data_IF_469695371258
#
_entry.id   IF_469695371258
#
_cell.length_a   1.000
_cell.length_b   1.000
_cell.length_c   1.000
_cell.angle_alpha   90.00
_cell.angle_beta   90.00
_cell.angle_gamma   90.00
#
_symmetry.space_group_name_H-M   'P 1'
#
loop_
_entity.id
_entity.type
_entity.pdbx_description
1 polymer ?
#
# COMPACT_ATOMS: atom_id res chain seq x y z
N UNK A 1 21.34 19.64 -48.02
CA UNK A 1 21.06 18.39 -48.87
C UNK A 1 20.33 17.24 -48.24
N UNK A 2 19.02 16.90 -48.55
CA UNK A 2 17.87 15.98 -48.26
C UNK A 2 19.00 14.28 -47.79
N UNK A 3 19.43 14.22 -46.36
CA UNK A 3 20.03 13.64 -45.87
C UNK A 3 19.00 11.71 -46.07
N UNK A 4 19.06 10.98 -47.33
CA UNK A 4 17.84 10.02 -47.31
C UNK A 4 18.17 8.76 -46.78
N UNK A 5 18.59 8.92 -45.52
CA UNK A 5 18.68 7.40 -44.80
C UNK A 5 18.25 7.46 -43.25
N UNK A 6 17.93 6.26 -42.91
CA UNK A 6 17.37 6.62 -41.30
C UNK A 6 18.88 7.03 -40.30
N UNK A 7 18.85 7.92 -39.49
CA UNK A 7 19.55 8.51 -38.90
C UNK A 7 19.45 7.66 -37.45
N UNK A 8 18.60 7.64 -37.20
CA UNK A 8 18.33 7.06 -35.25
C UNK A 8 17.54 5.69 -35.63
N UNK A 9 18.29 5.20 -34.97
CA UNK A 9 17.82 3.61 -34.73
C UNK A 9 17.77 3.11 -33.57
N UNK A 10 16.60 2.74 -33.14
CA UNK A 10 15.56 2.30 -32.13
C UNK A 10 15.68 0.79 -31.59
N UNK A 11 16.35 0.11 -31.13
CA UNK A 11 16.48 -1.09 -30.69
C UNK A 11 15.81 -1.27 -29.59
N UNK A 12 14.64 -2.05 -29.29
CA UNK A 12 13.65 -2.24 -28.08
C UNK A 12 13.24 -3.62 -28.56
N UNK A 13 12.57 -4.47 -27.34
CA UNK A 13 11.39 -5.72 -27.75
C UNK A 13 10.20 -5.25 -28.42
N UNK A 14 10.05 -6.22 -29.42
CA UNK A 14 8.55 -6.37 -29.76
C UNK A 14 7.62 -6.35 -28.87
N UNK A 15 7.59 -6.67 -28.11
CA UNK A 15 6.65 -6.41 -26.71
C UNK A 15 6.83 -5.35 -26.17
N UNK A 16 7.67 -4.58 -26.17
CA UNK A 16 7.78 -3.05 -25.85
C UNK A 16 7.57 -1.91 -26.76
N UNK A 17 6.33 -2.35 -27.47
CA UNK A 17 6.31 -1.33 -29.06
C UNK A 17 5.72 -0.13 -28.60
N UNK A 18 4.41 -0.09 -27.75
CA UNK A 18 4.32 0.74 -27.02
C UNK A 18 5.31 1.99 -26.46
N UNK A 19 5.62 1.54 -25.68
CA UNK A 19 7.17 2.51 -25.13
C UNK A 19 7.66 3.59 -25.85
N UNK A 20 7.99 2.46 -27.02
CA UNK A 20 9.14 2.88 -28.12
C UNK A 20 8.80 4.09 -28.99
N UNK A 21 7.47 3.36 -28.88
CA UNK A 21 6.23 4.79 -29.89
C UNK A 21 5.99 5.90 -29.52
N UNK A 22 5.87 6.17 -27.73
CA UNK A 22 5.85 7.11 -27.10
C UNK A 22 6.94 8.13 -27.28
N UNK A 23 8.13 7.07 -27.07
CA UNK A 23 9.83 8.14 -27.21
C UNK A 23 10.29 8.54 -28.76
N UNK A 24 9.07 7.97 -29.78
CA UNK A 24 9.79 8.54 -31.24
C UNK A 24 8.84 9.66 -30.85
N UNK A 25 7.36 9.74 -30.68
CA UNK A 25 6.47 10.47 -30.61
C UNK A 25 6.55 11.67 -29.52
N UNK A 26 7.52 11.27 -28.64
CA UNK A 26 8.46 12.69 -27.87
C UNK A 26 9.24 13.25 -29.09
N UNK A 27 10.09 12.72 -29.40
CA UNK A 27 11.22 12.70 -30.44
C UNK A 27 10.53 13.69 -31.21
N UNK A 28 9.40 13.13 -32.49
CA UNK A 28 9.18 13.86 -33.19
C UNK A 28 8.58 15.44 -32.50
N UNK A 29 7.34 15.38 -31.74
CA UNK A 29 6.79 16.43 -31.47
C UNK A 29 7.53 17.60 -30.55
N UNK A 30 8.82 16.99 -29.61
CA UNK A 30 9.96 17.98 -28.82
C UNK A 30 11.19 18.07 -29.58
N UNK A 31 11.52 17.11 -30.33
CA UNK A 31 12.75 17.64 -30.71
C UNK A 31 13.18 17.78 -32.05
N UNK A 32 11.40 17.77 -32.87
CA UNK A 32 10.84 17.78 -34.21
C UNK A 32 11.87 17.10 -35.30
N UNK A 33 12.45 16.05 -34.75
CA UNK A 33 12.75 15.07 -35.39
C UNK A 33 11.68 14.52 -36.46
N UNK A 34 11.76 14.12 -37.98
CA UNK A 34 10.78 14.03 -38.79
C UNK A 34 10.59 12.22 -38.55
N UNK A 35 9.56 11.95 -38.57
CA UNK A 35 9.40 10.78 -38.44
C UNK A 35 10.11 9.52 -39.52
N UNK A 36 10.55 9.87 -40.72
CA UNK A 36 10.85 9.51 -41.78
C UNK A 36 12.40 9.18 -41.45
N UNK A 37 13.30 9.71 -40.39
CA UNK A 37 14.32 9.75 -40.33
C UNK A 37 14.75 8.51 -39.03
N UNK A 38 13.49 8.29 -38.39
CA UNK A 38 13.77 6.94 -37.43
C UNK A 38 13.21 5.55 -37.96
N UNK A 39 14.05 4.66 -37.54
CA UNK A 39 14.51 3.43 -37.97
C UNK A 39 13.80 2.56 -36.54
N UNK A 40 12.49 1.67 -37.04
CA UNK A 40 12.30 1.07 -35.91
C UNK A 40 11.40 -0.06 -36.16
N UNK A 41 12.15 -1.21 -36.58
CA UNK A 41 11.66 -2.61 -36.37
C UNK A 41 10.10 -2.69 -36.75
N UNK A 42 9.78 -3.03 -35.43
CA UNK A 42 8.48 -3.10 -35.07
C UNK A 42 7.30 -2.19 -35.28
N UNK A 43 7.48 -1.21 -36.50
CA UNK A 43 6.57 -0.29 -36.48
C UNK A 43 6.28 -0.50 -38.39
N UNK A 44 4.62 -0.46 -38.76
CA UNK A 44 4.89 -0.75 -40.26
C UNK A 44 5.06 0.49 -41.24
N UNK A 45 5.13 1.90 -40.46
CA UNK A 45 5.33 2.82 -41.18
C UNK A 45 7.01 3.59 -41.17
N UNK A 46 7.86 2.85 -40.19
CA UNK A 46 9.01 3.17 -39.98
C UNK A 46 10.06 1.84 -40.07
N UNK A 47 9.55 1.02 -40.35
CA UNK A 47 10.58 -0.17 -39.84
C UNK A 47 11.02 -0.97 -41.41
N UNK A 48 10.81 -2.49 -41.38
CA UNK A 48 11.58 -3.10 -42.64
C UNK A 48 10.46 -3.43 -43.53
N UNK A 49 9.83 -2.67 -45.19
CA UNK A 49 8.85 -2.71 -45.81
C UNK A 49 8.96 -3.98 -45.87
N UNK A 50 7.57 -4.50 -46.59
CA UNK A 50 6.96 -5.79 -47.03
C UNK A 50 7.81 -6.28 -48.24
N UNK A 51 8.17 -7.41 -48.47
CA UNK A 51 8.92 -8.14 -49.35
C UNK A 51 10.45 -7.80 -49.35
N UNK A 52 11.03 -6.70 -48.30
CA UNK A 52 12.59 -6.97 -47.96
C UNK A 52 13.20 -7.54 -46.82
N UNK A 53 13.86 -7.99 -47.03
CA UNK A 53 15.19 -8.93 -46.29
C UNK A 53 15.24 -8.35 -45.01
N UNK A 54 14.57 -8.77 -43.68
CA UNK A 54 14.46 -8.38 -42.24
C UNK A 54 15.50 -8.16 -41.81
N UNK A 55 16.52 -9.24 -41.76
CA UNK A 55 17.66 -8.79 -41.69
C UNK A 55 18.96 -7.68 -41.42
N UNK A 56 19.05 -7.98 -43.14
CA UNK A 56 19.87 -6.93 -44.00
C UNK A 56 19.22 -5.62 -43.64
N UNK A 57 17.92 -5.40 -43.86
CA UNK A 57 17.55 -4.03 -43.39
C UNK A 57 17.62 -3.33 -41.95
N UNK A 58 17.46 -4.44 -40.84
CA UNK A 58 17.81 -4.44 -39.70
C UNK A 58 19.81 -3.94 -39.57
N UNK A 59 20.15 -4.54 -40.50
CA UNK A 59 21.99 -4.22 -39.79
C UNK A 59 22.37 -3.49 -41.00
N UNK A 60 21.67 -2.52 -42.23
CA UNK A 60 21.86 -1.61 -42.66
C UNK A 60 21.48 0.07 -42.07
N UNK A 61 20.58 -0.40 -41.54
CA UNK A 61 19.62 1.05 -40.48
C UNK A 61 21.04 1.02 -39.69
N UNK A 62 20.99 -0.08 -38.72
CA UNK A 62 21.94 0.34 -37.33
C UNK A 62 23.42 0.45 -37.82
N UNK A 63 23.97 0.12 -38.75
CA UNK A 63 25.06 0.96 -39.55
C UNK A 63 25.07 1.72 -40.00
N UNK A 64 24.04 2.44 -40.79
CA UNK A 64 24.46 3.76 -41.04
C UNK A 64 23.50 4.83 -39.68
N UNK A 65 22.89 4.31 -39.04
CA UNK A 65 22.39 5.45 -37.70
C UNK A 65 23.72 6.16 -37.21
N UNK A 66 23.50 7.34 -37.17
CA UNK A 66 24.22 8.63 -36.16
C UNK A 66 23.79 8.13 -35.07
N UNK A 67 22.45 7.70 -34.50
CA UNK A 67 22.35 7.35 -33.20
C UNK A 67 21.90 6.01 -32.68
N UNK A 68 21.93 5.96 -31.95
CA UNK A 68 20.94 3.95 -31.30
C UNK A 68 20.54 4.86 -30.22
N UNK A 69 19.61 4.52 -30.14
CA UNK A 69 18.67 4.32 -28.80
C UNK A 69 18.65 2.78 -28.42
N UNK A 70 18.80 2.34 -27.61
CA UNK A 70 18.74 1.22 -26.53
C UNK A 70 17.40 1.25 -26.06
N UNK A 71 16.31 0.80 -25.76
CA UNK A 71 15.18 0.74 -24.74
C UNK A 71 15.33 -0.28 -24.16
N UNK A 72 16.24 -0.82 -22.49
CA UNK A 72 16.72 -1.88 -22.03
C UNK A 72 15.31 -1.64 -21.03
N UNK A 73 14.69 -3.05 -21.46
CA UNK A 73 13.74 -4.00 -20.42
C UNK A 73 14.20 -5.11 -20.26
N UNK A 74 13.22 -5.81 -19.23
CA UNK A 74 13.91 -7.39 -18.89
C UNK A 74 13.00 -7.69 -20.64
N UNK A 75 11.84 -7.79 -21.26
CA UNK A 75 11.95 -8.36 -22.69
C UNK A 75 12.85 -7.62 -23.51
N UNK A 76 13.38 -7.08 -23.25
CA UNK A 76 14.86 -7.06 -24.35
C UNK A 76 16.14 -7.43 -24.13
N UNK A 77 16.11 -8.11 -22.78
CA UNK A 77 17.32 -8.94 -22.52
C UNK A 77 16.88 -10.67 -22.75
N UNK A 78 15.42 -10.70 -22.67
CA UNK A 78 15.09 -11.84 -23.95
C UNK A 78 15.08 -12.08 -25.11
N UNK A 79 15.48 -11.27 -25.69
CA UNK A 79 15.35 -11.53 -27.13
C UNK A 79 16.62 -11.48 -27.89
N UNK A 80 17.00 -12.48 -28.00
CA UNK A 80 18.43 -12.76 -28.78
C UNK A 80 18.81 -11.38 -29.80
N UNK A 81 17.72 -11.41 -30.66
CA UNK A 81 17.92 -9.94 -31.69
C UNK A 81 18.19 -8.50 -30.91
N UNK A 82 17.70 -8.37 -30.04
CA UNK A 82 18.06 -6.98 -29.49
C UNK A 82 19.39 -7.04 -28.68
N UNK A 83 19.80 -8.42 -27.87
CA UNK A 83 20.92 -8.16 -27.40
C UNK A 83 22.03 -8.53 -28.70
N UNK A 84 21.83 -9.22 -29.88
CA UNK A 84 22.80 -8.77 -31.10
C UNK A 84 22.62 -7.59 -31.32
N UNK A 85 21.83 -6.32 -31.56
CA UNK A 85 21.85 -5.08 -31.81
C UNK A 85 22.59 -4.99 -30.98
N UNK A 86 22.49 -4.45 -29.64
CA UNK A 86 23.42 -4.19 -28.51
C UNK A 86 24.95 -4.37 -28.75
N UNK A 87 24.58 -5.37 -29.20
CA UNK A 87 26.53 -5.95 -29.33
C UNK A 87 27.13 -5.25 -30.85
N UNK A 88 26.44 -5.10 -31.61
CA UNK A 88 26.48 -4.17 -32.74
C UNK A 88 26.79 -3.06 -32.51
N UNK A 89 25.58 -2.59 -31.48
CA UNK A 89 26.08 -0.97 -31.10
C UNK A 89 27.11 -0.74 -30.58
N UNK A 90 27.42 -1.35 -29.70
CA UNK A 90 28.55 -1.19 -28.68
C UNK A 90 29.77 -1.40 -29.33
N UNK A 91 30.05 -2.41 -30.55
CA UNK A 91 31.20 -2.17 -31.64
C UNK A 91 31.27 -0.81 -32.10
N UNK A 92 30.13 -0.48 -32.40
CA UNK A 92 30.43 0.62 -33.35
C UNK A 92 30.30 2.27 -32.41
N UNK A 93 30.16 1.99 -30.95
CA UNK A 93 30.31 3.26 -30.03
C UNK A 93 31.33 4.14 -30.33
N UNK A 94 32.71 3.78 -30.81
CA UNK A 94 33.28 4.39 -31.29
C UNK A 94 33.49 5.64 -32.24
N UNK A 95 31.92 5.62 -33.52
CA UNK A 95 31.70 6.46 -34.82
C UNK A 95 30.25 6.50 -34.52
N UNK A 96 29.60 6.40 -33.37
CA UNK A 96 27.76 6.83 -33.23
C UNK A 96 27.75 6.99 -31.94
N UNK A 97 26.88 7.63 -31.56
CA UNK A 97 26.69 8.01 -30.37
C UNK A 97 25.16 6.66 -29.72
N UNK A 98 25.70 6.14 -28.65
CA UNK A 98 24.72 5.29 -28.22
C UNK A 98 24.10 5.46 -26.49
N UNK A 99 22.56 5.28 -26.54
CA UNK A 99 22.00 5.92 -25.75
C UNK A 99 20.94 5.02 -25.07
N UNK A 100 21.53 4.43 -24.25
CA UNK A 100 20.88 3.47 -23.46
C UNK A 100 19.65 4.08 -22.50
N UNK A 101 18.62 3.56 -22.42
CA UNK A 101 17.32 4.04 -21.34
C UNK A 101 17.30 2.78 -20.59
N UNK A 102 17.16 2.81 -19.49
CA UNK A 102 16.53 2.05 -18.49
C UNK A 102 15.32 1.97 -18.07
N UNK A 103 14.39 0.87 -17.50
CA UNK A 103 12.71 1.39 -16.96
C UNK A 103 13.04 1.71 -15.17
N UNK A 104 12.03 2.36 -14.74
CA UNK A 104 12.48 2.98 -13.16
C UNK A 104 12.74 1.99 -12.58
N UNK A 105 11.97 1.17 -12.63
CA UNK A 105 12.44 0.06 -11.26
C UNK A 105 13.75 -0.61 -11.78
N UNK A 106 14.47 -0.57 -12.97
CA UNK A 106 15.43 -1.01 -13.04
C UNK A 106 16.61 -0.15 -12.25
N UNK A 107 17.67 -1.43 -12.35
CA UNK A 107 18.62 -0.27 -11.62
C UNK A 107 20.23 -0.59 -12.75
N UNK A 108 21.02 0.47 -12.80
CA UNK A 108 21.50 0.06 -13.87
C UNK A 108 22.89 -0.55 -13.76
N UNK A 109 23.05 -0.91 -12.46
CA UNK A 109 24.01 -1.88 -12.36
C UNK A 109 23.40 -3.30 -12.18
N UNK A 110 21.99 -3.52 -12.24
CA UNK A 110 21.55 -5.15 -13.04
C UNK A 110 22.07 -4.97 -14.26
N UNK A 111 22.36 -3.84 -14.96
CA UNK A 111 22.15 -3.86 -16.37
C UNK A 111 24.09 -4.19 -16.58
N UNK A 112 23.99 -5.79 -16.44
CA UNK A 112 25.61 -6.46 -16.69
C UNK A 112 26.08 -6.40 -17.71
N UNK A 113 27.52 -5.91 -18.74
CA UNK A 113 28.09 -6.01 -19.50
C UNK A 113 28.70 -4.98 -20.57
N UNK A 114 28.67 -5.02 -21.46
CA UNK A 114 29.24 -4.28 -22.81
C UNK A 114 28.61 -3.04 -22.58
N UNK A 115 28.01 -2.47 -21.78
CA UNK A 115 27.77 -0.78 -21.78
C UNK A 115 28.05 -0.46 -20.64
N UNK A 116 28.70 0.70 -20.64
CA UNK A 116 29.44 1.27 -19.25
C UNK A 116 28.03 2.10 -18.45
N UNK A 117 27.80 1.51 -17.13
CA UNK A 117 26.55 1.99 -16.17
C UNK A 117 26.49 3.36 -16.61
N UNK A 118 27.85 4.14 -16.15
CA UNK A 118 27.30 5.50 -16.23
C UNK A 118 26.87 6.57 -17.41
N UNK A 119 27.18 6.06 -18.53
CA UNK A 119 26.11 6.03 -19.73
C UNK A 119 24.57 5.73 -19.62
N UNK A 120 24.33 5.23 -18.61
CA UNK A 120 22.44 4.55 -18.64
C UNK A 120 21.66 5.20 -17.91
N UNK A 121 20.77 5.96 -18.34
CA UNK A 121 19.67 6.91 -17.44
C UNK A 121 18.51 6.13 -17.67
N UNK A 122 17.75 6.34 -16.44
CA UNK A 122 16.11 5.78 -16.61
C UNK A 122 15.49 6.82 -17.55
N UNK A 123 14.15 6.29 -18.08
CA UNK A 123 13.47 6.89 -19.58
C UNK A 123 12.75 7.93 -18.73
N UNK A 124 12.55 8.07 -17.14
CA UNK A 124 11.55 9.13 -16.45
C UNK A 124 12.61 10.43 -16.02
N UNK A 125 13.80 9.86 -15.97
CA UNK A 125 14.67 11.15 -16.10
C UNK A 125 14.67 12.54 -17.34
N UNK A 126 14.11 13.56 -16.62
CA UNK A 126 14.32 14.79 -17.41
C UNK A 126 15.55 14.87 -17.49
N UNK A 127 16.77 15.19 -17.09
CA UNK A 127 18.12 15.56 -17.03
C UNK A 127 18.46 14.75 -18.10
N UNK A 128 18.20 13.24 -17.94
CA UNK A 128 17.86 12.09 -19.16
C UNK A 128 17.81 12.10 -20.63
N UNK A 129 16.76 12.96 -20.92
CA UNK A 129 15.65 13.31 -21.79
C UNK A 129 16.80 14.85 -22.21
N UNK A 130 16.76 15.32 -21.51
CA UNK A 130 17.54 16.72 -21.80
C UNK A 130 18.92 16.17 -22.70
N UNK A 131 19.97 15.64 -22.19
CA UNK A 131 20.87 14.80 -22.52
C UNK A 131 20.65 14.58 -24.40
N UNK A 132 19.39 13.43 -24.47
CA UNK A 132 19.25 13.05 -25.36
C UNK A 132 18.73 14.13 -26.27
N UNK A 133 17.59 15.01 -25.88
CA UNK A 133 17.53 16.49 -26.97
C UNK A 133 18.94 16.77 -27.45
N UNK A 134 19.75 17.33 -26.44
CA UNK A 134 21.05 17.95 -26.92
C UNK A 134 21.29 17.10 -27.84
N UNK A 135 21.88 15.90 -27.68
CA UNK A 135 22.70 15.05 -28.84
C UNK A 135 21.72 15.13 -29.90
N UNK A 136 20.56 14.91 -30.17
CA UNK A 136 19.86 14.35 -31.12
C UNK A 136 19.84 15.85 -31.90
N UNK A 137 19.89 17.04 -30.97
CA UNK A 137 19.77 18.33 -32.12
C UNK A 137 21.29 18.75 -32.94
N UNK A 138 22.64 18.36 -31.77
CA UNK A 138 23.82 18.48 -32.54
C UNK A 138 24.14 17.63 -33.70
N UNK A 139 23.62 15.97 -33.41
CA UNK A 139 23.72 15.28 -34.82
C UNK A 139 23.39 15.31 -36.07
N UNK A 140 22.19 15.79 -36.01
CA UNK A 140 21.14 15.87 -36.91
C UNK A 140 21.43 16.95 -37.42
N UNK A 141 21.92 18.44 -36.32
CA UNK A 141 21.39 20.02 -37.08
C UNK A 141 20.43 20.41 -36.98
N UNK A 142 19.83 19.83 -35.70
CA UNK A 142 18.55 20.85 -35.87
C UNK A 142 18.32 21.70 -35.07
N UNK A 143 17.73 22.87 -35.44
CA UNK A 143 17.66 23.51 -34.22
C UNK A 143 16.68 23.47 -33.34
N UNK A 144 17.05 24.08 -31.80
CA UNK A 144 16.36 23.94 -30.78
C UNK A 144 15.12 24.53 -30.23
N UNK A 145 13.86 24.03 -30.24
CA UNK A 145 12.52 25.03 -29.59
C UNK A 145 12.40 23.90 -28.25
N UNK A 146 13.02 25.24 -26.96
CA UNK A 146 12.51 24.74 -25.98
C UNK A 146 11.43 24.67 -25.61
N UNK A 147 10.61 25.15 -25.61
CA UNK A 147 8.98 25.73 -25.01
C UNK A 147 8.38 24.29 -25.60
N UNK A 148 7.80 23.94 -27.33
CA UNK A 148 7.97 22.17 -27.52
C UNK A 148 8.30 21.55 -26.76
N UNK A 149 9.68 21.36 -26.60
CA UNK A 149 10.30 20.39 -26.19
C UNK A 149 9.89 20.27 -24.69
N UNK A 150 10.01 21.23 -23.56
CA UNK A 150 9.81 21.41 -22.59
C UNK A 150 7.70 20.53 -22.13
N UNK A 151 7.07 21.15 -23.36
CA UNK A 151 5.75 20.71 -23.46
C UNK A 151 5.41 18.83 -23.43
N UNK A 152 6.17 18.76 -24.47
CA UNK A 152 6.38 17.45 -24.68
C UNK A 152 7.11 16.61 -24.14
N UNK A 153 7.66 16.39 -23.21
CA UNK A 153 8.85 16.01 -22.53
C UNK A 153 7.40 16.25 -20.70
N UNK A 154 7.05 17.23 -20.70
CA UNK A 154 5.91 17.09 -19.84
C UNK A 154 5.08 15.81 -19.54
N UNK A 155 3.94 15.99 -21.06
CA UNK A 155 3.37 15.07 -21.86
C UNK A 155 3.75 13.37 -21.69
N UNK A 156 4.79 13.65 -22.18
CA UNK A 156 5.64 12.36 -21.94
C UNK A 156 5.20 11.48 -20.46
N UNK A 157 6.30 12.31 -19.66
CA UNK A 157 6.89 11.75 -18.21
C UNK A 157 5.43 11.63 -17.91
N UNK A 158 4.36 12.34 -17.85
CA UNK A 158 3.26 12.46 -17.86
C UNK A 158 2.59 10.61 -17.53
N UNK A 159 2.74 10.46 -18.76
CA UNK A 159 2.05 9.01 -19.69
C UNK A 159 2.72 7.71 -19.50
N UNK A 160 3.90 8.21 -19.24
CA UNK A 160 4.87 6.90 -18.87
C UNK A 160 4.42 5.90 -17.69
N UNK A 161 4.12 6.48 -16.61
CA UNK A 161 3.90 5.45 -15.84
C UNK A 161 2.60 4.35 -16.40
N UNK A 162 1.66 4.99 -17.20
CA UNK A 162 0.52 3.91 -17.64
C UNK A 162 1.35 2.95 -18.31
N UNK A 163 2.06 3.89 -19.76
CA UNK A 163 2.58 2.31 -20.15
C UNK A 163 3.33 1.75 -20.09
N UNK A 164 4.24 2.53 -18.87
CA UNK A 164 5.20 1.09 -18.43
C UNK A 164 4.39 -0.05 -17.37
N UNK A 165 3.29 0.30 -16.82
CA UNK A 165 2.57 -0.43 -16.49
C UNK A 165 1.96 -1.71 -16.74
N UNK A 166 1.52 -1.43 -18.12
CA UNK A 166 0.84 -1.77 -19.62
C UNK A 166 2.25 -3.05 -20.04
N UNK A 167 3.12 -2.82 -20.08
CA UNK A 167 4.32 -3.38 -20.63
C UNK A 167 4.02 -5.16 -19.64
N UNK A 168 4.16 -6.28 -20.52
CA UNK A 168 4.18 -7.75 -20.48
C UNK A 168 5.62 -8.23 -20.03
N UNK A 169 6.00 -8.79 -18.94
CA UNK A 169 6.62 -9.27 -18.08
C UNK A 169 7.49 -9.86 -19.29
N UNK A 170 8.93 -10.38 -18.85
CA UNK A 170 9.70 -11.35 -19.21
C UNK A 170 8.93 -12.79 -19.39
N UNK A 171 9.08 -13.33 -20.24
CA UNK A 171 8.31 -14.93 -21.12
C UNK A 171 9.67 -15.90 -20.04
N UNK A 172 10.47 -14.99 -20.09
CA UNK A 172 11.92 -16.02 -19.26
C UNK A 172 12.27 -15.01 -18.36
N UNK A 173 13.05 -16.09 -16.96
CA UNK A 173 13.47 -15.82 -15.85
C UNK A 173 14.86 -16.12 -15.60
N UNK A 174 15.75 -16.43 -14.83
CA UNK A 174 16.80 -16.73 -14.53
C UNK A 174 16.63 -18.12 -13.72
N UNK A 175 17.00 -19.37 -13.57
CA UNK A 175 16.62 -20.96 -12.88
C UNK A 175 16.99 -20.49 -11.90
N UNK A 176 18.09 -19.98 -10.81
CA UNK A 176 18.07 -19.58 -9.97
C UNK A 176 16.97 -18.70 -9.13
N UNK A 177 16.78 -17.33 -9.70
CA UNK A 177 15.45 -16.26 -9.03
C UNK A 177 14.44 -17.45 -9.36
N UNK A 178 14.01 -18.49 -10.25
CA UNK A 178 12.34 -18.89 -10.27
C UNK A 178 12.25 -20.21 -9.32
N UNK A 179 13.78 -20.70 -8.80
CA UNK A 179 13.85 -21.70 -7.99
C UNK A 179 14.00 -20.86 -6.82
N UNK A 180 14.36 -19.82 -6.35
CA UNK A 180 14.31 -19.12 -4.87
C UNK A 180 12.79 -18.66 -4.86
N UNK A 181 12.04 -18.20 -6.09
CA UNK A 181 10.29 -17.99 -5.34
C UNK A 181 9.57 -18.80 -5.48
N UNK A 182 9.66 -20.22 -6.01
CA UNK A 182 9.11 -21.13 -5.96
C UNK A 182 9.25 -21.76 -4.33
N UNK A 183 10.79 -21.98 -4.07
CA UNK A 183 10.52 -22.81 -2.32
C UNK A 183 10.12 -21.62 -1.99
N UNK A 184 10.54 -19.91 -1.65
CA UNK A 184 9.58 -19.20 -1.27
C UNK A 184 8.04 -19.45 -0.96
N UNK A 185 7.50 -19.51 -2.42
CA UNK A 185 6.38 -19.55 -2.33
C UNK A 185 5.43 -21.13 -1.28
N UNK A 186 6.51 -22.52 -2.00
CA UNK A 186 6.12 -23.52 -0.89
C UNK A 186 6.61 -23.18 0.64
N UNK A 187 7.69 -21.92 1.27
CA UNK A 187 7.64 -22.20 2.65
C UNK A 187 5.86 -21.33 3.38
N UNK A 188 5.48 -20.42 2.33
CA UNK A 188 4.31 -19.64 2.69
C UNK A 188 2.95 -20.46 2.43
N UNK A 189 3.31 -21.00 1.58
CA UNK A 189 1.81 -21.97 1.50
C UNK A 189 2.00 -23.23 3.10
N UNK A 190 3.32 -23.56 3.36
CA UNK A 190 3.10 -24.43 4.69
C UNK A 190 2.80 -23.92 5.97
N UNK A 191 3.17 -22.25 5.91
CA UNK A 191 3.07 -21.69 7.20
C UNK A 191 1.66 -21.40 6.76
N UNK A 192 0.87 -21.19 5.66
CA UNK A 192 0.04 -21.03 6.08
C UNK A 192 -1.07 -22.01 6.29
N UNK A 193 -0.81 -22.92 5.39
CA UNK A 193 -1.73 -24.36 6.54
C UNK A 193 -1.32 -24.66 7.46
N UNK A 194 -0.40 -24.71 8.29
CA UNK A 194 -0.21 -24.56 9.89
C UNK A 194 -1.07 -23.50 10.34
N UNK A 195 -0.97 -22.41 10.38
CA UNK A 195 -1.41 -20.76 10.89
C UNK A 195 -2.88 -21.52 10.86
N UNK A 196 -3.43 -22.02 9.53
CA UNK A 196 -5.23 -22.52 9.21
C UNK A 196 -5.27 -23.84 10.20
N UNK A 197 -4.74 -24.56 10.72
CA UNK A 197 -4.94 -25.84 11.31
C UNK A 197 -5.00 -24.89 12.65
N UNK A 198 -4.09 -24.43 13.49
CA UNK A 198 -3.96 -23.92 14.38
C UNK A 198 -5.11 -22.86 14.44
N UNK A 199 -6.02 -22.30 13.65
CA UNK A 199 -7.05 -21.28 13.75
C UNK A 199 -8.36 -22.12 13.72
N UNK A 200 -8.50 -23.21 13.39
CA UNK A 200 -9.97 -24.65 14.16
C UNK A 200 -9.23 -24.98 15.02
N UNK A 201 -8.10 -25.48 15.59
CA UNK A 201 -7.94 -26.10 16.77
C UNK A 201 -8.13 -24.84 17.99
N UNK A 202 -7.79 -23.86 17.40
CA UNK A 202 -8.07 -22.76 18.39
C UNK A 202 -9.96 -22.60 18.61
N UNK A 203 -10.61 -22.23 17.31
CA UNK A 203 -11.72 -22.63 17.52
C UNK A 203 -12.64 -23.46 18.19
N UNK A 204 -11.76 -24.71 18.01
CA UNK A 204 -12.72 -25.71 18.77
C UNK A 204 -12.83 -25.25 20.09
N UNK A 205 -11.66 -24.96 20.29
CA UNK A 205 -10.95 -24.86 21.98
C UNK A 205 -12.33 -23.72 22.72
N UNK A 206 -12.68 -22.07 21.71
CA UNK A 206 -13.66 -21.89 21.64
C UNK A 206 -14.52 -22.25 22.04
N UNK A 207 -15.29 -23.29 21.25
CA UNK A 207 -16.55 -23.88 21.32
C UNK A 207 -16.52 -24.53 22.50
N UNK A 208 -15.59 -25.52 23.35
CA UNK A 208 -15.40 -26.23 24.03
C UNK A 208 -15.69 -25.25 25.74
N UNK A 209 -14.46 -24.32 25.59
CA UNK A 209 -15.10 -23.49 26.29
C UNK A 209 -16.12 -22.29 26.80
N UNK A 210 -17.10 -22.53 25.71
CA UNK A 210 -18.84 -21.68 25.75
C UNK A 210 -19.37 -22.74 26.12
N UNK A 211 -19.03 -24.54 25.75
CA UNK A 211 -20.19 -25.56 26.44
C UNK A 211 -19.77 -25.54 27.96
N UNK A 212 -18.70 -25.64 28.92
CA UNK A 212 -18.47 -25.90 29.70
C UNK A 212 -19.19 -25.05 30.65
N UNK A 213 -19.19 -26.28 31.68
CA UNK A 213 -20.68 -26.27 32.93
C UNK A 213 -20.37 -25.56 34.24
N UNK A 214 -19.11 -25.49 33.88
CA UNK A 214 -18.23 -24.93 35.20
C UNK A 214 -17.33 -23.77 34.77
N UNK A 215 -17.07 -23.05 35.96
CA UNK A 215 -15.73 -21.52 35.36
C UNK A 215 -14.17 -22.73 35.45
N UNK A 216 -14.49 -23.45 36.23
CA UNK A 216 -12.99 -24.65 36.45
C UNK A 216 -12.55 -24.88 35.38
N UNK A 217 -14.02 -26.08 35.07
CA UNK A 217 -13.91 -26.77 33.42
C UNK A 217 -12.97 -25.35 32.36
N UNK A 218 -14.24 -24.85 32.05
CA UNK A 218 -13.85 -23.74 31.43
C UNK A 218 -12.30 -23.20 31.17
N UNK A 219 -11.79 -22.71 32.42
CA UNK A 219 -10.75 -22.59 32.85
C UNK A 219 -9.53 -23.76 32.23
N UNK A 220 -9.17 -25.14 32.54
CA UNK A 220 -8.77 -26.26 32.21
C UNK A 220 -8.90 -26.31 30.54
N UNK A 221 -9.87 -26.24 30.32
CA UNK A 221 -10.16 -26.36 28.52
C UNK A 221 -9.01 -25.07 27.68
N UNK A 222 -9.30 -24.22 28.37
CA UNK A 222 -8.42 -23.01 28.56
C UNK A 222 -7.09 -22.94 28.38
N UNK A 223 -6.67 -23.85 28.87
CA UNK A 223 -5.49 -23.61 29.39
C UNK A 223 -4.67 -22.64 30.02
N UNK A 224 -5.52 -21.99 30.99
CA UNK A 224 -5.58 -20.60 31.30
C UNK A 224 -5.71 -21.59 33.57
N UNK A 225 -4.29 -21.40 34.80
CA UNK A 225 -4.80 -21.81 35.41
C UNK A 225 -5.67 -20.84 36.17
N UNK A 226 -6.14 -21.50 37.69
CA UNK A 226 -6.98 -20.08 37.89
C UNK A 226 -6.24 -19.31 38.54
N UNK A 227 -4.58 -19.44 38.84
CA UNK A 227 -3.78 -18.48 39.39
C UNK A 227 -3.33 -17.91 38.41
N UNK A 228 -3.40 -17.90 36.86
CA UNK A 228 -2.86 -17.29 36.11
C UNK A 228 -4.13 -16.25 35.19
N UNK A 229 -4.93 -16.22 35.77
CA UNK A 229 -5.90 -15.52 35.40
C UNK A 229 -5.81 -14.01 36.34
N UNK A 230 -5.78 -12.95 35.37
CA UNK A 230 -5.92 -11.78 35.66
C UNK A 230 -6.95 -11.00 36.87
N UNK A 231 -6.10 -10.24 37.50
CA UNK A 231 -6.19 -10.08 39.12
C UNK A 231 -7.10 -11.39 39.92
N UNK A 232 -6.59 -12.48 39.70
CA UNK A 232 -6.64 -13.76 40.11
C UNK A 232 -6.63 -13.25 42.46
N UNK A 233 -5.52 -12.79 42.59
CA UNK A 233 -5.37 -12.39 44.02
C UNK A 233 -6.14 -11.82 44.53
N UNK A 234 -7.24 -10.56 43.37
CA UNK A 234 -8.20 -9.87 43.96
C UNK A 234 -9.59 -10.07 43.65
N UNK A 235 -10.28 -11.14 44.05
CA UNK A 235 -11.65 -11.84 43.93
C UNK A 235 -12.32 -10.80 43.80
N UNK A 236 -12.86 -9.71 44.75
CA UNK A 236 -13.88 -9.39 44.50
C UNK A 236 -13.93 -8.05 43.57
N UNK A 237 -12.67 -6.89 43.25
CA UNK A 237 -12.01 -6.15 41.62
C UNK A 237 -12.31 -6.68 41.04
N UNK A 238 -11.54 -8.66 40.26
CA UNK A 238 -11.76 -8.67 39.46
C UNK A 238 -13.00 -9.17 38.97
N UNK A 239 -14.11 -9.90 40.07
CA UNK A 239 -15.68 -10.32 39.87
C UNK A 239 -16.39 -8.67 38.90
N UNK A 240 -16.03 -7.28 39.29
CA UNK A 240 -16.41 -6.13 39.59
C UNK A 240 -15.89 -5.57 37.86
N UNK A 241 -14.47 -5.75 37.53
CA UNK A 241 -13.66 -5.49 36.66
C UNK A 241 -14.61 -6.24 35.53
N UNK A 242 -15.02 -7.57 35.57
CA UNK A 242 -15.34 -8.41 34.63
C UNK A 242 -17.32 -8.22 34.18
N UNK A 243 -17.69 -7.97 35.20
CA UNK A 243 -19.30 -7.63 35.35
C UNK A 243 -18.78 -6.52 34.33
N UNK A 244 -18.33 -4.92 34.60
CA UNK A 244 -18.27 -4.05 33.76
C UNK A 244 -17.93 -4.54 32.13
N UNK A 245 -17.05 -5.09 31.33
CA UNK A 245 -16.59 -5.59 31.16
C UNK A 245 -17.66 -6.13 29.79
N UNK A 246 -18.06 -7.56 30.76
CA UNK A 246 -19.20 -8.18 30.07
C UNK A 246 -20.51 -7.25 29.05
N UNK A 247 -20.75 -6.49 30.67
CA UNK A 247 -22.14 -5.05 29.78
C UNK A 247 -21.54 -4.42 28.85
N UNK A 248 -20.25 -3.56 29.21
CA UNK A 248 -19.83 -2.56 28.02
C UNK A 248 -19.42 -3.47 26.72
N UNK A 249 -19.38 -4.67 26.49
CA UNK A 249 -18.86 -5.28 25.18
C UNK A 249 -20.71 -5.54 24.75
N UNK A 250 -21.39 -5.43 25.15
CA UNK A 250 -23.01 -5.45 24.82
C UNK A 250 -23.19 -4.09 24.47
N UNK A 251 -23.01 -2.88 24.87
CA UNK A 251 -23.34 -1.60 24.72
C UNK A 251 -23.10 -1.33 23.45
N UNK A 252 -23.78 -0.32 22.47
CA UNK A 252 -23.04 0.10 21.15
C UNK A 252 -22.30 1.19 22.09
N UNK A 253 -21.38 1.33 20.85
CA UNK A 253 -20.19 2.64 21.08
C UNK A 253 -20.84 3.72 21.70
N UNK A 254 -21.90 4.61 21.13
CA UNK A 254 -22.38 6.32 21.55
C UNK A 254 -22.65 6.02 22.64
N UNK A 255 -23.78 4.99 23.46
CA UNK A 255 -24.07 4.29 24.83
C UNK A 255 -22.82 4.64 25.76
N UNK A 256 -21.90 3.79 25.37
CA UNK A 256 -20.10 4.04 26.10
C UNK A 256 -19.79 5.45 26.40
N UNK A 257 -19.80 6.00 24.80
CA UNK A 257 -19.20 7.56 25.06
C UNK A 257 -20.31 8.21 25.89
N UNK A 258 -21.32 7.86 25.67
CA UNK A 258 -22.56 8.55 26.59
C UNK A 258 -22.63 8.51 28.59
N UNK A 259 -22.07 7.13 28.64
CA UNK A 259 -21.86 6.78 30.24
C UNK A 259 -20.77 7.03 30.86
N UNK A 260 -19.74 7.44 30.02
CA UNK A 260 -18.35 7.96 30.26
C UNK A 260 -18.35 9.24 30.44
N UNK A 261 -19.32 10.44 29.68
CA UNK A 261 -19.65 11.75 29.29
C UNK A 261 -20.41 12.03 31.35
N UNK A 262 -21.41 11.10 31.54
CA UNK A 262 -22.22 11.42 32.93
C UNK A 262 -21.65 10.82 33.52
N UNK A 263 -20.43 10.31 33.25
CA UNK A 263 -19.59 9.59 34.86
C UNK A 263 -18.86 11.12 34.64
N UNK A 264 -18.10 11.52 33.77
CA UNK A 264 -17.45 12.56 34.05
C UNK A 264 -18.18 13.69 34.33
N UNK A 265 -19.40 14.33 34.18
CA UNK A 265 -20.24 15.17 34.55
C UNK A 265 -19.79 16.26 33.82
N UNK A 266 -19.36 16.20 32.07
CA UNK A 266 -19.48 16.70 31.01
C UNK A 266 -20.60 16.45 30.39
N UNK A 267 -20.92 17.49 29.36
CA UNK A 267 -22.33 17.52 28.59
C UNK A 267 -21.27 16.73 27.52
N UNK A 268 -22.72 15.69 26.92
CA UNK A 268 -22.12 14.78 25.98
C UNK A 268 -21.86 15.87 24.97
N UNK A 269 -21.11 16.32 24.16
CA UNK A 269 -20.80 16.96 23.32
C UNK A 269 -21.10 17.61 22.07
N UNK A 270 -21.66 16.22 21.21
CA UNK A 270 -22.14 15.88 19.75
C UNK A 270 -23.44 15.90 20.03
N UNK A 271 -24.53 16.29 20.67
CA UNK A 271 -26.04 15.64 20.69
C UNK A 271 -26.71 17.26 21.38
N UNK A 272 -27.02 18.23 21.03
CA UNK A 272 -27.90 19.14 20.58
C UNK A 272 -29.43 17.85 20.02
N UNK A 273 -30.52 18.22 21.09
CA UNK A 273 -31.31 17.49 20.88
C UNK A 273 -32.14 17.70 19.33
N UNK A 274 -33.09 17.02 18.35
CA UNK A 274 -33.82 16.83 17.82
C UNK A 274 -34.73 18.56 17.79
N UNK A 275 -34.94 18.45 18.95
CA UNK A 275 -36.04 19.98 19.43
C UNK A 275 -35.28 21.40 19.56
N UNK A 276 -34.22 21.42 19.72
CA UNK A 276 -33.02 22.25 20.25
C UNK A 276 -32.51 22.98 18.91
N UNK A 277 -33.61 23.08 17.47
CA UNK A 277 -32.94 23.54 16.37
C UNK A 277 -32.36 24.93 16.12
N UNK A 278 -30.69 24.92 16.96
CA UNK A 278 -30.01 26.08 16.31
C UNK A 278 -28.45 25.19 16.28
N UNK A 279 -28.22 25.35 15.02
CA UNK A 279 -27.31 25.12 14.48
C UNK A 279 -25.74 25.29 14.85
N UNK A 280 -25.31 23.88 14.97
CA UNK A 280 -23.80 24.09 14.52
C UNK A 280 -23.24 22.49 15.11
N UNK A 281 -23.94 21.08 15.23
CA UNK A 281 -23.46 19.89 15.51
C UNK A 281 -23.73 19.10 15.01
N UNK A 282 -23.04 17.78 14.29
CA UNK A 282 -23.37 16.39 13.78
C UNK A 282 -24.13 15.91 14.91
N UNK A 283 -25.16 15.15 14.18
CA UNK A 283 -26.78 14.61 15.05
C UNK A 283 -25.43 13.30 14.48
N UNK A 284 -25.14 12.71 15.12
CA UNK A 284 -24.93 11.26 14.55
C UNK A 284 -26.47 10.47 14.14
N UNK A 285 -26.36 9.61 13.15
CA UNK A 285 -27.96 9.16 12.55
C UNK A 285 -28.52 7.94 13.80
N UNK A 286 -27.31 7.76 14.65
CA UNK A 286 -27.89 6.46 15.74
C UNK A 286 -28.78 6.61 16.79
N UNK A 287 -28.48 8.15 16.88
CA UNK A 287 -29.53 8.56 18.31
C UNK A 287 -30.94 8.15 18.63
N UNK A 288 -31.34 8.33 17.60
CA UNK A 288 -33.03 8.17 17.59
C UNK A 288 -33.16 6.90 17.82
N UNK A 289 -32.61 5.80 17.33
CA UNK A 289 -32.85 4.39 17.60
C UNK A 289 -32.41 3.84 18.73
N UNK A 290 -30.86 4.55 19.21
CA UNK A 290 -30.45 4.17 20.75
C UNK A 290 -31.57 4.91 21.74
N UNK A 291 -32.36 5.88 21.82
CA UNK A 291 -33.72 6.50 22.39
C UNK A 291 -34.58 5.57 22.03
N UNK A 292 -35.12 5.18 20.96
CA UNK A 292 -36.40 4.35 20.94
C UNK A 292 -35.91 2.54 21.58
N UNK A 293 -34.97 2.12 21.38
CA UNK A 293 -34.31 1.17 21.69
C UNK A 293 -34.29 1.20 23.61
N UNK A 294 -34.43 2.56 24.34
CA UNK A 294 -34.21 2.56 25.64
C UNK A 294 -33.05 2.74 26.25
N UNK A 295 -32.12 2.60 25.91
CA UNK A 295 -30.55 3.08 26.34
C UNK A 295 -30.45 4.62 26.40
N UNK A 296 -30.62 5.26 25.70
CA UNK A 296 -30.78 6.94 26.03
C UNK A 296 -31.70 7.57 26.23
N UNK A 297 -31.83 8.68 26.91
CA UNK A 297 -33.04 9.58 27.14
C UNK A 297 -32.43 11.00 26.45
N UNK A 298 -33.65 11.33 25.81
CA UNK A 298 -33.75 12.84 24.97
C UNK A 298 -34.02 13.68 25.90
N UNK A 299 -33.69 15.04 26.16
CA UNK A 299 -34.37 16.47 27.04
C UNK A 299 -33.82 17.03 26.12
N UNK A 300 -34.38 18.48 25.67
CA UNK A 300 -34.68 19.27 25.27
C UNK A 300 -32.77 19.99 24.47
N UNK A 301 -32.12 20.10 25.44
CA UNK A 301 -30.72 20.41 25.04
C UNK A 301 -29.61 18.87 25.18
N UNK A 302 -29.96 18.19 25.84
CA UNK A 302 -29.08 16.77 26.23
C UNK A 302 -29.39 15.68 25.83
N UNK A 303 -28.50 14.52 25.63
CA UNK A 303 -28.57 13.14 25.89
C UNK A 303 -28.05 12.53 26.73
N UNK A 304 -28.74 11.59 27.40
CA UNK A 304 -27.98 11.10 28.90
C UNK A 304 -28.56 9.72 28.68
N UNK A 305 -27.67 8.46 29.55
CA UNK A 305 -27.87 7.25 29.32
C UNK A 305 -29.32 7.00 30.38
N UNK A 306 -29.96 6.47 29.94
CA UNK A 306 -31.29 6.07 30.36
C UNK A 306 -31.31 4.90 31.66
N UNK A 307 -31.05 5.19 33.04
CA UNK A 307 -31.23 4.52 34.38
C UNK A 307 -32.59 3.67 34.32
N UNK A 308 -33.10 3.29 33.93
CA UNK A 308 -34.10 2.63 33.63
C UNK A 308 -34.36 1.34 33.11
N UNK A 309 -33.08 1.41 32.13
CA UNK A 309 -32.71 0.16 31.26
C UNK A 309 -32.12 -0.86 32.12
N UNK A 310 -32.23 -1.93 32.48
CA UNK A 310 -31.52 -2.87 33.16
C UNK A 310 -29.99 -3.11 33.31
N UNK A 311 -29.26 -3.32 32.07
CA UNK A 311 -27.73 -3.47 31.73
C UNK A 311 -27.31 -1.58 32.02
N UNK A 312 -28.06 -0.93 32.21
CA UNK A 312 -27.79 0.78 32.67
C UNK A 312 -27.84 1.19 33.89
N UNK A 313 -28.24 0.41 34.54
CA UNK A 313 -28.75 -0.02 36.08
C UNK A 313 -27.25 -0.63 36.37
N UNK A 314 -27.04 -1.95 35.67
CA UNK A 314 -26.00 -2.91 36.57
C UNK A 314 -24.85 -2.06 36.18
N UNK A 315 -24.69 -1.59 34.92
CA UNK A 315 -23.23 -0.49 35.01
C UNK A 315 -23.12 0.28 35.86
N UNK A 316 -24.38 0.97 36.27
CA UNK A 316 -23.75 2.27 37.26
C UNK A 316 -23.23 2.43 38.20
N UNK A 317 -24.04 0.89 39.10
CA UNK A 317 -23.67 0.12 40.25
C UNK A 317 -22.16 -0.48 39.93
N UNK A 318 -22.19 -0.72 39.09
CA UNK A 318 -20.92 -1.62 38.91
C UNK A 318 -19.61 -0.86 38.81
N UNK A 319 -19.59 0.46 38.30
CA UNK A 319 -19.11 0.93 38.15
C UNK A 319 -18.24 2.27 39.18
N UNK A 320 -19.99 2.22 40.31
CA UNK A 320 -19.58 3.03 41.55
C UNK A 320 -18.75 2.16 42.71
N UNK A 321 -18.83 0.45 42.11
CA UNK A 321 -18.22 -0.10 43.01
C UNK A 321 -16.50 -0.34 42.65
N UNK A 322 -16.67 -0.48 41.39
CA UNK A 322 -14.83 0.27 40.81
C UNK A 322 -14.03 1.15 41.38
N UNK A 323 -14.64 2.34 41.42
CA UNK A 323 -14.32 3.93 42.22
C UNK A 323 -14.10 3.49 43.01
N UNK A 324 -15.13 2.89 43.74
CA UNK A 324 -14.63 2.49 45.87
C UNK A 324 -13.20 1.73 45.82
N UNK A 325 -13.34 1.04 45.01
CA UNK A 325 -12.23 -0.07 44.82
C UNK A 325 -10.79 0.69 44.48
N UNK A 326 -10.80 1.57 43.41
CA UNK A 326 -9.69 2.18 43.40
C UNK A 326 -9.37 3.54 44.01
N UNK A 327 -10.50 3.87 44.93
CA UNK A 327 -10.16 4.55 46.37
C UNK A 327 -9.65 4.11 47.28
N UNK A 328 -9.72 2.98 47.29
CA UNK A 328 -8.92 2.28 48.57
C UNK A 328 -7.63 2.26 48.56
N UNK A 329 -6.81 2.97 49.70
CA UNK A 329 -5.54 3.02 49.86
C UNK A 329 -4.78 1.68 49.91
N UNK A 330 -5.37 0.77 49.04
CA UNK A 330 -4.75 -0.90 48.60
C UNK A 330 -3.65 -0.86 47.57
N UNK A 331 -1.98 -0.65 48.12
CA UNK A 331 -0.67 -0.02 47.28
C UNK A 331 -0.96 -1.44 46.75
N UNK A 332 -0.77 -2.81 46.96
CA UNK A 332 -0.83 -4.13 45.88
C UNK A 332 -1.56 -3.89 44.92
N UNK A 333 -2.80 -3.83 44.90
CA UNK A 333 -4.07 -3.44 43.69
C UNK A 333 -3.63 -2.43 42.65
N UNK A 334 -2.74 -1.09 43.15
CA UNK A 334 -2.52 -0.41 42.13
C UNK A 334 -1.36 -0.90 41.21
N UNK A 335 0.31 -1.57 42.21
CA UNK A 335 0.92 -2.11 41.48
C UNK A 335 0.64 -3.22 40.49
N UNK A 336 -0.89 -4.35 40.94
CA UNK A 336 -0.81 -5.38 40.49
C UNK A 336 -2.10 -4.25 38.92
N UNK A 337 -2.31 -3.44 38.94
CA UNK A 337 -2.99 -3.07 37.95
C UNK A 337 -2.05 -2.51 36.56
N UNK A 338 -1.08 -1.73 36.86
CA UNK A 338 0.50 -1.49 36.57
C UNK A 338 0.94 -2.64 35.88
N UNK A 339 1.20 -3.80 36.50
CA UNK A 339 1.89 -5.12 35.78
C UNK A 339 1.14 -5.15 34.47
N UNK A 340 -0.17 -6.10 35.37
CA UNK A 340 -1.46 -6.08 34.36
C UNK A 340 -1.88 -5.92 33.20
N UNK A 341 -2.26 -4.10 33.21
CA UNK A 341 -3.16 -3.33 32.32
C UNK A 341 -2.00 -2.26 31.46
N UNK A 342 -0.51 -2.34 31.80
CA UNK A 342 0.18 -1.43 32.01
C UNK A 342 -0.07 -0.05 31.77
N UNK A 343 -0.76 0.27 32.92
CA UNK A 343 -1.52 1.90 32.91
C UNK A 343 -2.62 1.66 34.72
N UNK A 344 -2.85 2.60 34.89
CA UNK A 344 -3.08 3.05 36.20
C UNK A 344 -4.22 3.66 35.52
N UNK A 345 -6.05 2.70 35.94
CA UNK A 345 -6.89 2.70 35.69
C UNK A 345 -7.83 4.25 36.47
N UNK A 346 -7.97 5.46 35.41
CA UNK A 346 -8.59 6.27 36.11
C UNK A 346 -9.99 6.61 35.47
N UNK A 347 -10.65 6.19 35.92
CA UNK A 347 -12.70 6.18 35.18
C UNK A 347 -12.69 8.02 34.64
N UNK A 348 -11.57 8.68 34.91
CA UNK A 348 -12.07 10.34 34.57
C UNK A 348 -11.25 9.71 33.05
N UNK A 349 -10.35 9.11 32.99
CA UNK A 349 -9.67 8.74 31.25
C UNK A 349 -10.45 8.25 30.78
N UNK A 350 -10.63 8.57 29.17
CA UNK A 350 -11.70 7.59 27.85
C UNK A 350 -11.19 6.48 27.58
N UNK A 351 -9.45 5.73 27.74
CA UNK A 351 -8.33 5.04 28.09
C UNK A 351 -9.05 4.18 28.72
N UNK A 352 -9.45 4.55 30.33
CA UNK A 352 -9.85 3.11 31.16
C UNK A 352 -11.03 2.54 30.72
N UNK A 353 -11.86 3.55 29.95
CA UNK A 353 -13.46 3.17 29.66
C UNK A 353 -13.09 1.93 28.25
N UNK A 354 -12.02 2.07 27.50
CA UNK A 354 -11.77 1.35 26.01
C UNK A 354 -10.85 -0.04 26.71
N UNK A 355 -10.14 -0.05 27.66
CA UNK A 355 -9.65 -0.88 28.56
C UNK A 355 -11.11 -2.19 29.33
N UNK A 356 -11.53 -1.44 29.80
CA UNK A 356 -12.75 -2.10 30.52
C UNK A 356 -13.34 -2.49 29.25
N UNK A 357 -13.72 -1.98 28.06
CA UNK A 357 -15.09 -2.02 27.43
C UNK A 357 -13.80 -3.72 26.77
N UNK A 358 -12.57 -3.72 26.61
CA UNK A 358 -11.57 -4.68 26.40
C UNK A 358 -11.56 -4.69 24.52
N UNK A 359 -11.20 -3.40 23.97
CA UNK A 359 -10.95 -2.90 23.32
C UNK A 359 -9.64 -3.29 22.70
N UNK A 360 -9.26 -4.32 21.99
CA UNK A 360 -7.78 -4.70 21.92
C UNK A 360 -6.98 -3.54 20.95
N UNK A 361 -5.58 -3.36 21.44
CA UNK A 361 -5.03 -2.35 20.38
C UNK A 361 -4.54 -2.96 19.36
N UNK A 362 -5.07 -3.34 18.36
CA UNK A 362 -4.31 -3.32 16.96
C UNK A 362 -3.35 -1.81 17.27
N UNK A 363 -1.86 -2.25 17.16
CA UNK A 363 -0.89 -1.53 17.51
C UNK A 363 -0.87 -0.50 15.68
N UNK A 364 -1.31 0.94 15.62
CA UNK A 364 -1.25 1.75 14.79
C UNK A 364 0.27 2.50 14.98
#
# INVERSE_FOLDING_TARGET
MATTGKQIFISHSSQDKSLADELVDLMHSGMQVPKNLVYQSSHPGRGTPPGKDFISQVRKNLRSAKIVILILTPNFFSSAYCVGEMGVAWWLSSRKDVFPFILPYMKASEVTGLLKTADMGSIDSADRLNQLYDRVAEKLDLSKVVTDWDQARAKFLKRLPGVVKELSGPQSVPVAVLNAETTRLAEAQQKNAELVKLLEEKDKQIKEVIAAKTIEEAQKIAGTSAEEAPFSAYPEFRATFLAIRITLRKLPNMVVDALYADFCGVDFPEYTSVLGQMHRFRVNPEAPDLVHAGYLKESKYHIRPNYEHADLISIRENIQRLQRQLRAKDTGLKERLREELGTELDLRHKRTWEILRGAEFVDI
#
